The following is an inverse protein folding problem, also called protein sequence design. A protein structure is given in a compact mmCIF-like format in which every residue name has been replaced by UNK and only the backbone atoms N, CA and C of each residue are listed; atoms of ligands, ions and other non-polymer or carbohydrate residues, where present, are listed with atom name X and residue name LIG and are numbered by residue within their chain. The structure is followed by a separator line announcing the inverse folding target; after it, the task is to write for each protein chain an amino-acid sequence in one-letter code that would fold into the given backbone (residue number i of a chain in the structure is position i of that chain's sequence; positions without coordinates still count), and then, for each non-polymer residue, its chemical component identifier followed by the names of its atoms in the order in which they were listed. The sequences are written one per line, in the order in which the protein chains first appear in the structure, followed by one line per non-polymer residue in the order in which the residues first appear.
data_IF_581262429188
#
_entry.id   IF_581262429188
#
_cell.length_a   1.000
_cell.length_b   1.000
_cell.length_c   1.000
_cell.angle_alpha   90.00
_cell.angle_beta   90.00
_cell.angle_gamma   90.00
#
_symmetry.space_group_name_H-M   'P 1'
#
loop_
_entity.id
_entity.type
_entity.pdbx_description
1 polymer ?
#
# COMPACT_ATOMS: atom_id res chain seq x y z
N UNK A 1 13.95 10.11 -30.87
CA UNK A 1 13.20 9.56 -29.98
C UNK A 1 12.91 10.04 -28.44
N UNK A 2 11.80 10.90 -28.14
CA UNK A 2 12.57 11.80 -26.74
C UNK A 2 13.46 10.91 -25.61
N UNK A 3 14.42 10.65 -24.81
CA UNK A 3 15.04 9.95 -23.88
C UNK A 3 13.99 10.07 -22.77
N UNK A 4 13.78 8.99 -21.85
CA UNK A 4 12.89 9.41 -20.60
C UNK A 4 13.90 10.12 -19.57
N UNK A 5 13.83 11.05 -19.51
CA UNK A 5 14.36 12.33 -18.24
C UNK A 5 14.07 11.27 -16.68
N UNK A 6 14.96 10.95 -16.33
CA UNK A 6 14.96 10.26 -14.88
C UNK A 6 14.41 10.53 -13.74
N UNK A 7 13.63 12.19 -13.83
CA UNK A 7 13.14 12.82 -13.11
C UNK A 7 11.86 13.20 -13.62
N UNK A 8 11.46 12.30 -15.02
CA UNK A 8 9.85 12.71 -15.24
C UNK A 8 8.91 12.10 -13.95
N UNK A 9 8.41 12.87 -13.37
CA UNK A 9 7.78 12.27 -12.28
C UNK A 9 6.19 11.38 -12.56
N UNK A 10 5.48 12.39 -13.88
CA UNK A 10 4.47 11.38 -14.28
C UNK A 10 4.90 10.17 -15.28
N UNK A 11 5.90 10.01 -15.72
CA UNK A 11 6.66 8.32 -15.90
C UNK A 11 6.45 7.74 -15.05
N UNK A 12 7.46 8.30 -13.72
CA UNK A 12 7.44 7.54 -12.19
C UNK A 12 6.04 7.04 -11.69
N UNK A 13 4.96 7.36 -11.90
CA UNK A 13 4.16 7.55 -11.09
C UNK A 13 3.20 6.45 -11.87
N UNK A 14 2.95 6.71 -13.58
CA UNK A 14 2.78 6.01 -14.50
C UNK A 14 3.33 4.44 -14.80
N UNK A 15 4.58 3.61 -14.07
CA UNK A 15 5.80 2.94 -13.87
C UNK A 15 5.24 2.22 -12.94
N UNK A 16 5.05 3.39 -11.96
CA UNK A 16 4.37 2.65 -10.88
C UNK A 16 3.30 1.97 -10.17
N UNK A 17 1.89 2.81 -11.24
CA UNK A 17 0.61 1.81 -11.04
C UNK A 17 0.45 0.68 -12.08
N UNK A 18 1.50 0.75 -13.25
CA UNK A 18 1.97 -0.43 -14.10
C UNK A 18 2.20 -1.54 -13.04
N UNK A 19 3.26 -1.21 -12.11
CA UNK A 19 3.82 -2.46 -11.73
C UNK A 19 3.14 -3.29 -10.66
N UNK A 20 2.20 -1.82 -9.86
CA UNK A 20 1.61 -2.54 -8.95
C UNK A 20 0.27 -2.98 -9.18
N UNK A 21 -0.43 -2.65 -10.46
CA UNK A 21 -1.47 -3.54 -11.24
C UNK A 21 -1.05 -4.73 -11.30
N UNK A 22 -0.11 -5.18 -11.72
CA UNK A 22 0.34 -6.72 -11.86
C UNK A 22 0.06 -7.67 -10.58
N UNK A 23 0.35 -6.81 -8.81
CA UNK A 23 0.17 -7.21 -8.23
C UNK A 23 -0.95 -8.99 -7.75
N UNK A 24 -1.80 -8.16 -8.27
CA UNK A 24 -3.38 -9.28 -8.61
C UNK A 24 -3.22 -10.09 -9.76
N UNK A 25 -2.16 -10.41 -10.47
CA UNK A 25 -2.19 -11.01 -11.19
C UNK A 25 -1.40 -12.22 -11.04
N UNK A 26 -0.96 -12.19 -9.87
CA UNK A 26 -0.26 -13.29 -9.09
C UNK A 26 1.40 -13.48 -9.73
N UNK A 27 1.81 -12.11 -10.21
CA UNK A 27 3.17 -11.87 -10.44
C UNK A 27 4.23 -11.41 -9.37
N UNK A 28 5.27 -12.14 -8.87
CA UNK A 28 6.73 -12.16 -8.25
C UNK A 28 6.66 -10.36 -8.77
N UNK A 29 6.07 -9.59 -8.64
CA UNK A 29 6.21 -8.31 -8.80
C UNK A 29 7.05 -8.01 -7.43
N UNK A 30 8.69 -7.62 -7.56
CA UNK A 30 9.30 -6.93 -6.40
C UNK A 30 8.73 -5.88 -6.02
N UNK A 31 8.43 -6.23 -5.04
CA UNK A 31 7.58 -4.73 -3.67
C UNK A 31 8.39 -3.80 -3.48
N UNK A 32 10.07 -4.21 -3.62
CA UNK A 32 10.96 -3.34 -3.63
C UNK A 32 10.88 -2.28 -4.98
N UNK A 33 10.75 -2.36 -5.65
CA UNK A 33 11.00 -1.70 -7.12
C UNK A 33 9.86 -0.33 -6.70
N UNK A 34 8.55 -1.18 -6.53
CA UNK A 34 7.71 0.19 -6.65
C UNK A 34 8.11 1.00 -5.97
N UNK A 35 8.62 0.59 -4.21
CA UNK A 35 8.94 1.20 -2.97
C UNK A 35 10.29 2.60 -2.83
N UNK A 36 11.31 1.87 -3.97
CA UNK A 36 12.18 2.59 -4.81
C UNK A 36 11.41 3.71 -5.79
N UNK A 37 10.46 3.50 -6.46
CA UNK A 37 9.90 4.56 -7.43
C UNK A 37 9.16 5.84 -5.70
N UNK A 38 8.49 5.30 -4.97
CA UNK A 38 7.60 6.27 -4.57
C UNK A 38 9.26 7.00 -3.80
N UNK A 39 10.56 6.64 -3.43
CA UNK A 39 11.44 7.55 -2.68
C UNK A 39 12.01 8.52 -4.05
N UNK A 40 11.52 8.37 -5.34
CA UNK A 40 11.98 9.16 -6.16
C UNK A 40 11.05 10.38 -6.65
N UNK A 41 9.52 10.30 -6.27
CA UNK A 41 8.51 11.18 -6.36
C UNK A 41 9.08 12.66 -5.15
N UNK A 42 8.60 13.70 -6.10
CA UNK A 42 9.39 15.13 -5.12
C UNK A 42 8.22 15.44 -4.66
N UNK A 43 7.04 14.77 -4.45
CA UNK A 43 6.13 15.26 -3.15
C UNK A 43 6.19 14.61 -2.30
N UNK A 44 6.09 15.10 -1.14
CA UNK A 44 5.48 13.90 0.46
C UNK A 44 4.25 13.30 0.09
N UNK A 45 3.37 14.62 -0.28
CA UNK A 45 1.80 14.00 -0.57
C UNK A 45 1.95 12.79 -1.51
N UNK A 46 2.32 12.96 -2.59
CA UNK A 46 2.56 11.95 -4.13
C UNK A 46 3.08 10.55 -3.00
N UNK A 47 4.61 11.19 -2.03
CA UNK A 47 4.99 9.91 -1.73
C UNK A 47 4.21 9.23 -0.74
N UNK A 48 3.54 9.54 0.00
CA UNK A 48 2.32 9.37 1.55
C UNK A 48 1.66 8.35 0.41
N UNK A 49 0.69 9.45 -0.38
CA UNK A 49 -0.28 8.30 -1.08
C UNK A 49 -0.29 7.01 -1.70
N UNK A 50 0.92 7.34 -2.49
CA UNK A 50 1.42 5.93 -3.65
C UNK A 50 1.82 5.02 -2.58
N UNK A 51 2.69 5.03 -1.40
CA UNK A 51 2.73 4.21 -0.47
C UNK A 51 1.66 3.33 0.26
N UNK A 52 0.75 4.38 0.50
CA UNK A 52 -0.56 3.33 0.69
C UNK A 52 -1.37 2.70 -0.19
N UNK A 53 -0.90 3.22 -1.65
CA UNK A 53 -1.76 2.44 -2.52
C UNK A 53 -1.07 1.35 -2.90
N UNK A 54 0.33 1.34 -3.02
CA UNK A 54 1.31 -0.23 -3.26
C UNK A 54 0.54 -1.23 -1.72
N UNK A 55 0.37 -0.46 -0.46
CA UNK A 55 -0.36 -1.07 0.36
C UNK A 55 -2.05 -1.59 0.15
N UNK A 56 -2.52 -1.31 -0.57
CA UNK A 56 -3.76 -1.82 -0.84
C UNK A 56 -3.75 -2.87 -1.96
N UNK A 57 -2.95 -2.23 -2.73
CA UNK A 57 -2.97 -3.75 -4.00
C UNK A 57 -2.63 -4.89 -3.28
N UNK A 58 -1.31 -4.58 -2.25
CA UNK A 58 -0.42 -5.45 -2.42
C UNK A 58 -1.43 -6.82 -1.39
N UNK A 59 -2.45 -5.51 -0.49
CA UNK A 59 -3.47 -6.23 0.53
C UNK A 59 -4.72 -7.75 -0.47
N UNK A 60 -5.38 -6.65 -1.68
CA UNK A 60 -6.09 -6.65 -2.36
C UNK A 60 -5.94 -8.16 -2.58
N UNK A 61 -4.39 -8.21 -3.25
CA UNK A 61 -3.85 -9.30 -3.87
C UNK A 61 -3.71 -10.55 -3.22
N UNK A 62 -3.34 -10.51 -1.57
CA UNK A 62 -3.13 -11.51 -1.09
C UNK A 62 -4.45 -11.98 -0.48
N UNK A 63 -5.25 -11.42 -0.37
CA UNK A 63 -7.13 -11.78 0.38
C UNK A 63 -7.55 -12.55 -1.36
N UNK A 64 -7.29 -11.62 -2.81
CA UNK A 64 -7.52 -13.01 -3.61
C UNK A 64 -6.95 -13.97 -3.79
N UNK A 65 -5.54 -13.89 -3.22
CA UNK A 65 -5.03 -15.45 -3.75
C UNK A 65 -5.32 -16.81 -2.71
N UNK A 66 -6.05 -16.16 -1.51
CA UNK A 66 -7.06 -17.10 -0.37
C UNK A 66 -5.63 -18.16 0.36
N UNK A 67 -4.43 -17.44 0.59
CA UNK A 67 -3.75 -18.66 1.17
C UNK A 67 -4.28 -18.50 3.01
N UNK A 68 -3.40 -19.32 3.39
CA UNK A 68 -4.05 -19.64 5.24
C UNK A 68 -2.96 -18.71 5.67
N UNK A 69 -3.68 -17.40 6.52
CA UNK A 69 -3.22 -16.58 7.07
C UNK A 69 -2.89 -14.74 6.44
N UNK A 70 -3.68 -15.71 4.81
CA UNK A 70 -3.74 -13.93 4.02
C UNK A 70 -4.69 -13.12 4.65
N UNK A 71 -5.37 -13.53 5.39
CA UNK A 71 -6.23 -12.30 6.65
C UNK A 71 -5.63 -11.45 7.15
N UNK A 72 -4.53 -12.13 7.92
CA UNK A 72 -4.08 -11.49 8.92
C UNK A 72 -2.59 -10.42 8.03
N UNK A 73 -2.21 -10.94 7.05
CA UNK A 73 -1.07 -10.42 6.27
C UNK A 73 -1.73 -9.47 5.68
N UNK A 74 -2.75 -9.27 5.23
CA UNK A 74 -3.99 -8.17 4.39
C UNK A 74 -3.93 -6.74 5.36
N UNK A 75 -3.97 -7.82 6.69
CA UNK A 75 -4.74 -6.52 8.37
C UNK A 75 -3.36 -5.67 7.98
N UNK A 76 -2.15 -6.07 8.35
CA UNK A 76 -1.33 -5.30 8.46
C UNK A 76 -0.76 -4.75 7.10
N UNK A 77 -0.71 -5.13 6.01
CA UNK A 77 -0.96 -4.28 4.56
C UNK A 77 -1.93 -3.24 4.64
N UNK A 78 -3.65 -3.23 5.09
CA UNK A 78 -4.12 -2.26 5.23
C UNK A 78 -3.76 -1.31 6.42
N UNK A 79 -3.47 -1.70 7.67
CA UNK A 79 -2.62 -0.82 8.15
C UNK A 79 -2.63 0.20 7.95
N UNK A 80 -1.06 -0.45 7.89
CA UNK A 80 -0.25 0.69 7.10
C UNK A 80 -0.63 1.40 5.74
N UNK A 81 -0.91 1.02 4.86
CA UNK A 81 -1.83 1.54 3.80
C UNK A 81 -2.83 3.27 4.42
N UNK A 82 -3.77 2.62 5.29
CA UNK A 82 -4.06 3.45 5.85
C UNK A 82 -3.38 4.82 6.66
N UNK A 83 -2.26 4.51 7.64
CA UNK A 83 -1.15 5.44 8.42
C UNK A 83 -0.85 5.69 7.16
N UNK A 84 -0.64 5.77 5.54
CA UNK A 84 0.32 6.42 4.66
C UNK A 84 -1.11 7.55 4.03
N UNK A 85 -2.14 6.68 4.35
CA UNK A 85 -3.33 8.17 3.72
C UNK A 85 -3.29 8.88 4.68
N UNK A 86 -3.32 8.92 6.22
CA UNK A 86 -3.27 9.22 7.04
C UNK A 86 -2.55 10.74 6.73
N UNK A 87 -1.07 10.23 6.45
CA UNK A 87 0.18 11.05 6.40
C UNK A 87 -0.41 12.12 5.05
N UNK A 88 -0.80 11.75 3.99
CA UNK A 88 -1.21 12.28 2.60
C UNK A 88 -2.52 13.41 2.94
N UNK A 89 -3.37 13.17 3.47
CA UNK A 89 -4.25 13.74 3.76
C UNK A 89 -3.95 15.10 4.66
N UNK A 90 -2.72 14.92 5.80
CA UNK A 90 -2.10 16.11 6.57
C UNK A 90 -1.03 17.03 5.73
N UNK A 91 -0.58 16.52 4.40
CA UNK A 91 0.06 17.05 3.61
C UNK A 91 -0.74 17.29 1.92
N UNK A 92 -2.32 17.39 2.17
CA UNK A 92 -2.96 17.43 0.88
C UNK A 92 -3.02 19.10 0.68
N UNK A 93 -2.96 19.19 -0.88
CA UNK A 93 -3.53 20.14 -1.19
C UNK A 93 -4.60 20.43 -1.16
N UNK A 94 -5.42 22.16 -0.90
CA UNK A 94 -7.03 22.09 -1.05
C UNK A 94 -7.58 21.40 -1.65
N UNK A 95 -8.57 21.10 -1.48
CA UNK A 95 -9.88 20.21 -1.94
C UNK A 95 -9.27 19.03 -2.70
N UNK A 96 -8.16 18.06 -2.57
CA UNK A 96 -7.70 17.06 -2.61
C UNK A 96 -8.28 16.16 -1.09
N UNK A 97 -9.53 15.38 -1.89
CA UNK A 97 -10.22 14.21 -0.86
C UNK A 97 -9.30 12.95 -1.07
N UNK A 98 -8.59 12.64 -2.02
CA UNK A 98 -8.38 11.37 -2.65
C UNK A 98 -7.80 10.55 -1.49
N UNK A 99 -7.07 11.43 -0.73
CA UNK A 99 -6.25 10.25 0.55
C UNK A 99 -7.52 9.79 1.08
N UNK A 100 -8.26 10.96 1.36
CA UNK A 100 -9.66 10.45 2.21
C UNK A 100 -10.73 9.38 1.93
N UNK A 101 -10.79 9.45 0.66
CA UNK A 101 -11.39 8.32 -0.06
C UNK A 101 -10.71 7.13 0.01
N UNK A 102 -9.57 6.74 0.03
CA UNK A 102 -8.35 5.83 -0.39
C UNK A 102 -8.85 5.48 1.12
N UNK A 103 -8.42 6.00 2.47
CA UNK A 103 -8.86 5.79 3.43
C UNK A 103 -10.08 4.84 3.63
N UNK A 104 -10.44 5.68 3.28
CA UNK A 104 -12.41 5.05 3.56
C UNK A 104 -12.94 3.96 2.70
N UNK A 105 -11.99 3.58 1.86
CA UNK A 105 -11.87 2.39 0.49
C UNK A 105 -11.20 1.38 1.87
N UNK A 106 -9.88 1.80 2.26
CA UNK A 106 -9.09 1.23 3.06
C UNK A 106 -10.02 0.37 4.62
N UNK A 107 -10.63 1.28 5.02
CA UNK A 107 -11.89 0.93 6.47
C UNK A 107 -12.79 -0.19 5.62
N UNK A 108 -13.53 -0.28 4.89
CA UNK A 108 -14.17 -0.60 4.33
C UNK A 108 -13.86 -2.34 3.85
N UNK A 109 -12.87 -2.50 3.22
CA UNK A 109 -11.72 -3.66 3.25
C UNK A 109 -11.95 -4.50 4.36
N UNK A 110 -11.29 -4.07 5.58
CA UNK A 110 -11.25 -4.31 6.52
C UNK A 110 -12.53 -4.81 7.42
N UNK A 111 -13.79 -4.30 7.20
CA UNK A 111 -14.65 -4.26 7.46
C UNK A 111 -15.54 -5.57 6.83
N UNK A 112 -15.37 -5.66 5.37
CA UNK A 112 -15.99 -6.60 4.28
C UNK A 112 -15.40 -7.86 4.68
N UNK A 113 -14.34 -7.99 4.73
CA UNK A 113 -13.36 -9.35 5.15
C UNK A 113 -13.02 -9.70 6.59
N UNK A 114 -13.64 -9.04 7.63
CA UNK A 114 -13.22 -9.04 9.02
C UNK A 114 -11.97 -9.08 9.19
N UNK A 115 -11.15 -8.24 8.49
CA UNK A 115 -9.66 -8.66 8.22
C UNK A 115 -8.80 -8.15 10.32
N UNK A 116 -8.52 -8.96 11.36
CA UNK A 116 -7.77 -8.90 12.32
C UNK A 116 -7.09 -9.05 12.88
N UNK A 117 -5.89 -8.40 13.80
CA UNK A 117 -4.51 -8.07 13.54
C UNK A 117 -3.93 -10.10 14.00
N UNK A 118 -2.99 -10.20 13.68
CA UNK A 118 -2.45 -11.47 14.07
C UNK A 118 -2.56 -11.44 15.74
N UNK A 119 -3.53 -12.34 15.98
CA UNK A 119 -2.84 -12.65 18.00
C UNK A 119 -1.64 -12.56 18.05
N UNK A 120 -1.21 -12.25 19.09
CA UNK A 120 0.20 -12.10 19.74
C UNK A 120 0.52 -13.48 20.58
N UNK A 121 1.09 -13.95 20.58
CA UNK A 121 1.51 -15.24 20.93
C UNK A 121 1.87 -14.60 22.00
N UNK A 122 1.65 -14.34 23.67
CA UNK A 122 2.38 -14.27 24.48
C UNK A 122 3.29 -15.13 25.04
N UNK A 123 4.26 -15.23 24.47
CA UNK A 123 5.74 -16.11 25.01
C UNK A 123 5.90 -15.55 26.15
N UNK A 124 5.58 -16.58 27.28
CA UNK A 124 5.61 -16.65 28.89
C UNK A 124 7.33 -17.44 28.80
N UNK A 125 8.47 -17.16 28.88
CA UNK A 125 9.49 -17.76 28.87
C UNK A 125 9.31 -18.50 30.05
N UNK A 126 8.88 -20.03 30.40
CA UNK A 126 9.38 -20.79 31.42
C UNK A 126 10.39 -20.19 31.92
N UNK A 127 10.34 -20.00 33.06
CA UNK A 127 11.27 -19.64 34.01
C UNK A 127 11.35 -20.84 34.81
N UNK A 128 13.01 -21.88 34.37
CA UNK A 128 13.67 -23.07 34.82
C UNK A 128 14.77 -22.02 35.96
#
# INVERSE_FOLDING_TARGET
MPGVEPDNQRALVTLLLALTDRYGRGFAVSGTQAEQIVKKLADGYEQAYYSGLIGERKAKAQLAHGAPGSGFNAHDLITKAMQHYEKAEALRPAGNDDALLRFNACARIMMKNNLTARPQENYEPALE
#
